data_IF_377046381967
#
_entry.id   IF_377046381967
#
_cell.length_a   1.000
_cell.length_b   1.000
_cell.length_c   1.000
_cell.angle_alpha   90.00
_cell.angle_beta   90.00
_cell.angle_gamma   90.00
#
_symmetry.space_group_name_H-M   'P 1'
#
loop_
_entity.id
_entity.type
_entity.pdbx_description
1 polymer ?
#
# COMPACT_ATOMS: atom_id res chain seq x y z
N UNK A 1 -3.52 -25.97 -19.98
CA UNK A 1 -4.15 -25.59 -18.51
C UNK A 1 -2.50 -25.62 -18.25
N UNK A 2 -2.23 -24.16 -16.76
CA UNK A 2 -0.94 -23.91 -16.20
C UNK A 2 -1.34 -25.00 -14.98
N UNK A 3 0.10 -25.64 -14.83
CA UNK A 3 -0.32 -26.02 -13.12
C UNK A 3 -0.38 -25.59 -11.96
N UNK A 4 -0.78 -25.77 -10.98
CA UNK A 4 -1.09 -25.02 -9.91
C UNK A 4 0.13 -24.65 -9.21
N UNK A 5 1.28 -25.54 -9.83
CA UNK A 5 3.30 -24.74 -9.15
C UNK A 5 3.32 -23.93 -10.14
N UNK A 6 2.88 -23.36 -11.56
CA UNK A 6 3.40 -22.81 -12.46
C UNK A 6 2.72 -21.54 -12.29
N UNK A 7 1.36 -21.49 -11.70
CA UNK A 7 1.18 -20.36 -11.05
C UNK A 7 1.54 -19.77 -10.22
N UNK A 8 1.59 -20.86 -9.03
CA UNK A 8 2.48 -19.75 -7.80
C UNK A 8 3.96 -19.59 -8.08
N UNK A 9 4.40 -20.43 -9.09
CA UNK A 9 5.73 -19.89 -9.14
C UNK A 9 5.72 -18.45 -10.06
N UNK A 10 4.72 -18.81 -11.08
CA UNK A 10 4.56 -16.99 -11.61
C UNK A 10 4.35 -16.03 -10.77
N UNK A 11 3.52 -16.20 -9.83
CA UNK A 11 2.95 -14.97 -8.63
C UNK A 11 4.40 -15.02 -8.01
N UNK A 12 4.94 -15.52 -7.44
CA UNK A 12 6.21 -15.45 -6.34
C UNK A 12 7.51 -14.78 -7.51
N UNK A 13 7.61 -14.67 -8.88
CA UNK A 13 8.27 -13.93 -9.51
C UNK A 13 7.99 -12.49 -9.91
N UNK A 14 6.54 -12.45 -10.28
CA UNK A 14 5.63 -11.17 -10.32
C UNK A 14 5.84 -10.32 -9.25
N UNK A 15 5.51 -11.61 -7.57
CA UNK A 15 5.91 -9.95 -6.40
C UNK A 15 7.56 -9.36 -6.17
N UNK A 16 8.65 -10.33 -6.37
CA UNK A 16 9.53 -9.75 -6.64
C UNK A 16 9.99 -8.67 -7.70
N UNK A 17 9.34 -8.71 -8.99
CA UNK A 17 8.91 -7.91 -9.85
C UNK A 17 8.56 -6.24 -9.31
N UNK A 18 7.29 -6.81 -8.59
CA UNK A 18 6.90 -5.64 -8.01
C UNK A 18 7.41 -4.58 -7.09
N UNK A 19 8.46 -5.35 -5.87
CA UNK A 19 9.51 -4.96 -5.05
C UNK A 19 10.25 -3.90 -5.80
N UNK A 20 11.18 -4.42 -6.71
CA UNK A 20 11.95 -3.78 -7.56
C UNK A 20 11.19 -2.11 -8.30
N UNK A 21 10.52 -2.70 -8.58
CA UNK A 21 9.07 -1.61 -9.71
C UNK A 21 8.88 -0.64 -8.82
N UNK A 22 8.63 -0.86 -7.41
CA UNK A 22 8.40 0.01 -6.40
C UNK A 22 9.85 0.91 -5.92
N UNK A 23 10.85 0.39 -5.63
CA UNK A 23 12.08 1.03 -5.28
C UNK A 23 12.49 2.18 -6.16
N UNK A 24 12.34 1.46 -7.58
CA UNK A 24 12.93 1.94 -9.09
C UNK A 24 12.76 2.72 -9.74
N UNK A 25 11.21 2.19 -10.31
CA UNK A 25 10.40 2.12 -11.27
C UNK A 25 10.98 0.86 -12.25
N UNK A 26 11.12 1.20 -13.43
CA UNK A 26 11.22 -0.45 -14.66
C UNK A 26 11.96 0.55 -16.06
N UNK A 27 11.76 2.12 -15.85
CA UNK A 27 12.09 2.45 -17.31
C UNK A 27 13.70 1.88 -17.55
N UNK A 28 14.38 2.11 -16.66
CA UNK A 28 16.05 2.05 -16.91
C UNK A 28 16.44 0.19 -16.60
N UNK A 29 15.04 -0.04 -16.43
CA UNK A 29 15.14 -1.85 -16.43
C UNK A 29 15.26 -2.61 -17.59
N UNK A 30 16.30 -3.51 -18.27
CA UNK A 30 16.19 -4.37 -19.08
C UNK A 30 15.61 -5.43 -18.36
N UNK A 31 14.79 -6.38 -19.54
CA UNK A 31 14.37 -7.56 -19.65
C UNK A 31 15.84 -8.31 -18.90
N UNK A 32 17.14 -8.30 -19.39
CA UNK A 32 18.23 -9.46 -18.82
C UNK A 32 18.17 -8.47 -17.14
N UNK A 33 18.34 -7.58 -17.16
CA UNK A 33 18.37 -6.99 -15.38
C UNK A 33 17.13 -8.16 -14.92
N UNK A 34 15.67 -7.84 -14.90
CA UNK A 34 14.59 -8.73 -14.18
C UNK A 34 15.25 -10.09 -14.30
N UNK A 35 15.58 -10.57 -14.98
CA UNK A 35 15.86 -12.47 -15.31
C UNK A 35 16.75 -12.40 -13.96
N UNK A 36 18.12 -11.29 -13.73
CA UNK A 36 18.76 -11.51 -12.48
C UNK A 36 18.24 -11.38 -11.59
N UNK A 37 16.84 -10.37 -11.39
CA UNK A 37 16.38 -10.14 -9.93
C UNK A 37 15.45 -11.34 -9.39
N UNK A 38 14.64 -11.88 -11.08
CA UNK A 38 13.78 -13.43 -10.71
C UNK A 38 14.97 -14.18 -10.22
N UNK A 39 16.26 -14.68 -10.36
CA UNK A 39 17.03 -15.55 -9.96
C UNK A 39 16.77 -16.98 -10.88
N UNK A 40 16.27 -16.98 -11.99
CA UNK A 40 15.86 -17.93 -13.00
C UNK A 40 16.60 -17.70 -14.23
N UNK A 41 17.06 -18.86 -15.00
CA UNK A 41 17.42 -18.94 -16.70
C UNK A 41 16.83 -18.23 -17.41
N UNK A 42 17.16 -17.95 -18.77
CA UNK A 42 16.01 -17.00 -19.80
C UNK A 42 15.34 -17.80 -20.38
N UNK A 43 15.21 -19.00 -20.22
CA UNK A 43 14.37 -20.23 -21.18
C UNK A 43 13.35 -20.10 -20.03
N UNK A 44 13.85 -19.87 -18.90
CA UNK A 44 12.64 -19.76 -17.38
C UNK A 44 11.90 -19.02 -17.06
N UNK A 45 12.73 -17.20 -17.21
CA UNK A 45 11.86 -16.46 -17.44
C UNK A 45 11.01 -15.88 -18.43
N UNK A 46 11.31 -16.43 -19.97
CA UNK A 46 10.30 -16.21 -20.89
C UNK A 46 9.65 -17.31 -21.04
N UNK A 47 9.73 -18.31 -20.50
CA UNK A 47 8.33 -18.80 -19.96
C UNK A 47 6.85 -18.52 -19.48
N UNK A 48 7.64 -17.67 -18.34
CA UNK A 48 6.67 -17.07 -17.79
C UNK A 48 5.88 -15.94 -18.09
N UNK A 49 7.04 -15.03 -18.82
CA UNK A 49 7.02 -13.01 -19.37
C UNK A 49 7.70 -13.11 -20.43
N UNK A 50 6.73 -13.03 -21.61
CA UNK A 50 7.31 -12.44 -22.54
C UNK A 50 8.22 -11.39 -23.35
N UNK A 51 7.80 -10.70 -22.59
CA UNK A 51 8.47 -9.05 -22.37
C UNK A 51 8.35 -8.68 -21.00
N UNK A 52 9.05 -7.47 -21.09
CA UNK A 52 9.38 -6.56 -19.84
C UNK A 52 8.38 -6.00 -19.66
N UNK A 53 7.38 -5.60 -20.92
CA UNK A 53 5.80 -4.90 -20.90
C UNK A 53 4.65 -5.88 -20.24
N UNK A 54 4.79 -6.84 -20.90
CA UNK A 54 4.04 -8.29 -19.96
C UNK A 54 4.73 -8.52 -18.57
N UNK A 55 5.85 -7.99 -17.91
CA UNK A 55 5.97 -8.03 -16.75
C UNK A 55 5.00 -6.61 -15.96
N UNK A 56 5.41 -5.33 -16.70
CA UNK A 56 4.75 -4.25 -15.88
C UNK A 56 3.09 -4.71 -16.31
N UNK A 57 2.39 -5.09 -17.02
CA UNK A 57 1.70 -5.27 -17.61
C UNK A 57 0.70 -5.81 -15.97
N UNK A 58 1.62 -7.20 -15.86
CA UNK A 58 1.02 -8.14 -14.58
C UNK A 58 1.26 -7.81 -13.24
N UNK A 59 2.13 -6.31 -13.05
CA UNK A 59 2.41 -5.64 -11.85
C UNK A 59 1.36 -4.99 -11.82
N UNK A 60 0.55 -3.84 -12.79
CA UNK A 60 -0.09 -3.06 -12.91
C UNK A 60 -1.48 -3.73 -12.11
N UNK A 61 -1.48 -5.41 -13.23
CA UNK A 61 -2.63 -5.64 -12.71
C UNK A 61 -2.78 -6.60 -11.50
N UNK A 62 -1.91 -6.81 -10.81
CA UNK A 62 -1.74 -7.56 -9.18
C UNK A 62 -1.85 -6.41 -8.01
N UNK A 63 -1.47 -4.75 -9.14
CA UNK A 63 -1.58 -3.85 -7.84
C UNK A 63 -3.13 -3.31 -7.50
N UNK A 64 -3.75 -3.46 -9.22
CA UNK A 64 -5.47 -2.94 -9.36
C UNK A 64 -6.31 -4.32 -8.59
N UNK A 65 -5.59 -5.66 -8.65
CA UNK A 65 -6.73 -6.62 -7.79
C UNK A 65 -6.69 -6.00 -6.66
N UNK A 66 -5.06 -5.98 -5.87
CA UNK A 66 -4.61 -5.28 -4.78
C UNK A 66 -5.64 -4.33 -4.10
N UNK A 67 -6.23 -3.27 -5.10
CA UNK A 67 -6.59 -2.22 -4.70
C UNK A 67 -7.84 -2.18 -4.14
N UNK A 68 -8.77 -3.52 -5.53
CA UNK A 68 -9.68 -3.91 -5.55
C UNK A 68 -10.02 -4.30 -4.39
N UNK A 69 -9.44 -5.94 -3.93
CA UNK A 69 -9.29 -6.44 -2.69
C UNK A 69 -9.60 -5.08 -1.14
N UNK A 70 -8.83 -4.34 -1.31
CA UNK A 70 -9.23 -3.41 0.02
C UNK A 70 -10.74 -2.96 0.19
N UNK A 71 -11.02 -3.13 1.60
CA UNK A 71 -12.33 -3.33 2.09
C UNK A 71 -12.80 -1.80 1.71
N UNK A 72 -13.89 -1.63 1.49
CA UNK A 72 -14.69 -0.16 0.93
C UNK A 72 -15.03 -0.38 2.59
N UNK A 73 -14.98 1.38 2.75
CA UNK A 73 -15.15 1.69 4.20
C UNK A 73 -16.66 1.66 4.73
N UNK A 74 -16.95 0.49 5.13
CA UNK A 74 -18.52 0.04 6.12
C UNK A 74 -19.70 1.52 6.85
N UNK A 75 -20.37 2.23 6.10
CA UNK A 75 -20.40 3.46 6.88
C UNK A 75 -21.58 3.57 7.95
N UNK A 76 -22.28 2.07 8.01
CA UNK A 76 -23.34 2.13 8.84
C UNK A 76 -23.03 0.95 10.15
N UNK A 77 -23.53 0.91 10.90
CA UNK A 77 -22.99 -0.08 12.12
C UNK A 77 -22.94 1.20 13.52
N UNK A 78 -22.67 0.34 14.76
CA UNK A 78 -21.89 0.83 15.76
C UNK A 78 -21.15 1.78 15.76
N UNK A 79 -20.66 2.74 16.63
CA UNK A 79 -19.18 3.43 16.79
C UNK A 79 -18.04 2.48 16.96
N UNK A 80 -17.67 1.54 17.31
CA UNK A 80 -16.97 0.30 17.18
C UNK A 80 -16.36 -0.27 16.20
N UNK A 81 -17.16 -0.28 15.33
CA UNK A 81 -17.49 -0.93 13.91
C UNK A 81 -16.62 0.14 12.90
N UNK A 82 -17.40 1.54 13.63
CA UNK A 82 -16.88 2.88 12.92
C UNK A 82 -15.36 3.15 13.02
N UNK A 83 -15.10 2.86 13.67
CA UNK A 83 -13.62 2.78 14.35
C UNK A 83 -12.68 1.52 14.11
N UNK A 84 -13.51 0.31 13.68
CA UNK A 84 -12.33 -0.54 13.09
C UNK A 84 -12.29 -0.37 11.78
N UNK A 85 -13.17 0.60 11.25
CA UNK A 85 -12.88 1.17 9.67
C UNK A 85 -11.63 2.03 9.98
N UNK A 86 -11.74 3.24 10.65
CA UNK A 86 -10.60 3.58 10.69
C UNK A 86 -9.00 3.30 10.73
N UNK A 87 -8.92 2.09 11.41
CA UNK A 87 -8.15 1.50 11.28
C UNK A 87 -7.52 0.20 10.29
N UNK A 88 -8.24 0.04 9.39
CA UNK A 88 -8.26 -0.99 8.43
C UNK A 88 -7.87 0.33 7.09
N UNK A 89 -8.40 2.06 7.08
CA UNK A 89 -7.50 2.45 6.50
C UNK A 89 -6.40 3.09 6.78
N UNK A 90 -6.07 2.65 8.39
CA UNK A 90 -4.56 3.02 8.64
C UNK A 90 -3.71 2.03 7.99
N UNK A 91 -4.10 0.74 7.90
CA UNK A 91 -3.46 -0.94 7.31
C UNK A 91 -3.42 -0.70 5.74
N UNK A 92 -4.75 0.20 5.30
CA UNK A 92 -4.10 0.58 3.51
C UNK A 92 -3.25 1.25 3.53
N UNK A 93 -3.38 2.50 4.20
CA UNK A 93 -2.15 3.39 4.05
C UNK A 93 -0.34 2.87 3.89
N UNK A 94 -0.08 1.99 5.28
CA UNK A 94 0.73 1.31 5.10
C UNK A 94 1.15 0.07 3.79
N UNK A 95 0.29 -0.57 3.65
CA UNK A 95 0.04 -1.44 2.24
C UNK A 95 0.44 -0.84 1.22
N UNK A 96 -0.38 0.91 0.47
CA UNK A 96 -0.45 1.34 -0.40
C UNK A 96 0.96 1.78 -0.35
N UNK A 97 1.16 2.32 0.54
CA UNK A 97 2.97 3.12 0.43
C UNK A 97 4.01 2.13 0.35
N UNK A 98 3.79 0.87 0.65
CA UNK A 98 4.67 -0.39 0.00
C UNK A 98 5.11 -0.81 -1.19
N UNK A 99 3.61 -0.76 -1.75
CA UNK A 99 3.34 -1.20 -3.10
C UNK A 99 3.76 -0.41 -4.55
N UNK A 100 2.73 1.19 -4.33
CA UNK A 100 3.11 1.59 -5.48
C UNK A 100 4.11 3.39 -5.24
N UNK A 101 4.80 3.43 -6.01
CA UNK A 101 5.68 4.15 -5.76
C UNK A 101 5.52 5.37 -6.91
N UNK A 102 6.18 6.94 -6.53
CA UNK A 102 5.93 7.99 -7.75
C UNK A 102 6.66 7.80 -9.10
N UNK A 103 7.82 6.75 -8.48
CA UNK A 103 8.63 6.72 -10.04
C UNK A 103 8.49 5.73 -10.61
N UNK A 104 7.46 3.98 -9.99
CA UNK A 104 6.60 3.26 -10.76
C UNK A 104 5.35 4.20 -11.47
N UNK A 105 4.76 5.04 -11.21
CA UNK A 105 3.78 5.61 -11.88
C UNK A 105 4.28 7.13 -13.26
N UNK A 106 5.18 7.32 -12.45
CA UNK A 106 6.22 8.38 -13.52
C UNK A 106 6.33 7.48 -14.93
N UNK A 107 6.68 6.25 -14.57
CA UNK A 107 7.25 5.38 -15.37
C UNK A 107 6.38 4.51 -16.58
N UNK A 108 5.08 4.66 -15.69
CA UNK A 108 4.09 3.97 -16.31
C UNK A 108 3.03 4.74 -16.75
N UNK A 109 3.27 6.26 -17.00
CA UNK A 109 2.46 7.14 -17.41
C UNK A 109 3.06 7.43 -18.91
N UNK A 110 4.12 7.35 -18.64
CA UNK A 110 5.23 7.52 -20.48
C UNK A 110 4.92 6.19 -21.31
N UNK A 111 4.88 5.13 -20.46
CA UNK A 111 5.33 3.63 -21.23
C UNK A 111 3.80 3.02 -21.80
N UNK A 112 2.89 3.24 -21.02
CA UNK A 112 1.40 2.66 -21.23
C UNK A 112 0.22 3.61 -20.85
N UNK A 113 -0.18 4.53 -21.40
CA UNK A 113 -1.40 5.63 -21.13
C UNK A 113 -2.56 4.76 -20.69
N UNK A 114 -2.72 3.10 -21.03
CA UNK A 114 -3.93 2.51 -20.58
C UNK A 114 -4.06 2.18 -18.98
N UNK A 115 -2.81 1.45 -19.22
CA UNK A 115 -2.27 1.05 -17.78
C UNK A 115 -2.56 2.02 -16.39
N UNK A 116 -1.36 2.96 -17.02
CA UNK A 116 -1.83 4.18 -16.02
C UNK A 116 -2.69 4.68 -15.79
N UNK A 117 -4.06 4.93 -16.80
CA UNK A 117 -5.03 5.26 -16.39
C UNK A 117 -6.17 4.35 -15.24
N UNK A 118 -5.72 3.31 -15.44
CA UNK A 118 -6.52 2.35 -14.79
C UNK A 118 -6.46 2.25 -13.70
N UNK A 119 -4.57 2.12 -13.37
CA UNK A 119 -4.34 2.61 -11.85
C UNK A 119 -4.82 3.64 -11.39
N UNK A 120 -4.37 4.63 -11.86
CA UNK A 120 -5.00 5.95 -11.07
C UNK A 120 -6.49 5.89 -10.97
N UNK A 121 -7.17 5.76 -11.54
CA UNK A 121 -8.41 5.97 -11.55
C UNK A 121 -9.06 4.96 -10.43
N UNK A 122 -8.22 3.91 -10.30
CA UNK A 122 -8.61 2.63 -8.87
C UNK A 122 -7.63 3.37 -7.51
N UNK A 123 -7.08 4.01 -8.02
CA UNK A 123 -6.20 4.84 -6.30
C UNK A 123 -7.33 5.96 -6.65
N UNK A 124 -7.71 6.79 -7.01
CA UNK A 124 -8.71 7.86 -7.27
C UNK A 124 -9.84 7.69 -6.62
N UNK A 125 -10.16 6.65 -6.72
CA UNK A 125 -11.63 5.72 -6.29
C UNK A 125 -11.57 5.61 -4.90
N UNK A 126 -10.04 5.08 -4.56
CA UNK A 126 -9.84 4.39 -3.35
C UNK A 126 -9.99 5.87 -2.22
N UNK A 127 -9.35 6.57 -2.99
CA UNK A 127 -9.24 7.61 -1.96
C UNK A 127 -10.21 8.37 -1.79
N UNK A 128 -11.27 8.50 -2.81
CA UNK A 128 -12.56 8.87 -2.52
C UNK A 128 -13.44 8.03 -1.49
N UNK A 129 -13.72 6.91 -1.44
CA UNK A 129 -14.10 5.89 0.00
C UNK A 129 -13.56 6.58 1.35
N UNK A 130 -11.91 6.35 1.06
CA UNK A 130 -11.56 7.20 2.35
C UNK A 130 -12.27 8.66 2.52
N UNK A 131 -12.57 9.39 1.98
CA UNK A 131 -12.93 10.50 2.19
C UNK A 131 -14.48 10.70 2.45
N UNK A 132 -14.94 10.06 1.60
CA UNK A 132 -16.39 9.57 2.09
C UNK A 132 -16.96 9.23 3.76
N UNK A 133 -16.09 7.99 3.91
CA UNK A 133 -15.86 7.56 5.51
C UNK A 133 -15.36 8.80 6.55
N UNK A 134 -14.10 9.60 6.36
CA UNK A 134 -14.09 10.80 7.09
C UNK A 134 -15.44 11.62 7.22
N UNK A 135 -15.57 12.31 6.01
CA UNK A 135 -16.99 12.91 6.14
C UNK A 135 -18.12 12.28 6.92
N UNK A 136 -18.15 11.32 6.67
CA UNK A 136 -19.33 10.26 7.66
C UNK A 136 -19.22 10.65 8.90
N UNK A 137 -17.91 10.34 9.75
CA UNK A 137 -17.17 10.39 10.79
C UNK A 137 -17.69 11.47 11.53
N UNK A 138 -17.51 12.88 10.46
CA UNK A 138 -17.75 13.82 10.38
C UNK A 138 -19.56 14.86 11.18
N UNK A 139 -19.72 13.83 10.65
CA UNK A 139 -21.18 14.24 10.50
C UNK A 139 -21.84 13.11 12.05
N UNK A 140 -21.44 12.21 12.02
CA UNK A 140 -21.56 11.19 13.23
C UNK A 140 -21.05 12.01 14.92
N UNK A 141 -20.82 13.23 14.65
CA UNK A 141 -19.51 13.78 15.90
C UNK A 141 -18.61 12.57 16.18
N UNK A 142 -17.91 12.33 15.49
CA UNK A 142 -16.61 11.16 15.90
C UNK A 142 -15.47 11.84 15.46
N UNK A 143 -15.49 12.42 14.03
CA UNK A 143 -14.13 13.32 13.91
C UNK A 143 -14.44 14.49 13.83
N UNK A 144 -13.36 15.67 13.82
CA UNK A 144 -12.73 17.18 13.11
C UNK A 144 -12.78 17.02 11.89
N UNK A 145 -13.58 18.07 11.35
CA UNK A 145 -13.26 18.62 10.25
C UNK A 145 -11.72 19.25 9.23
N UNK A 146 -11.47 18.21 8.37
CA UNK A 146 -10.19 18.81 7.88
C UNK A 146 -10.41 19.08 6.55
N UNK A 147 -9.47 19.64 5.17
CA UNK A 147 -9.37 19.37 4.28
C UNK A 147 -8.90 18.33 4.00
N UNK A 148 -9.92 16.55 3.09
CA UNK A 148 -9.90 15.65 3.68
C UNK A 148 -8.59 15.30 2.52
N UNK A 149 -8.21 15.96 1.43
CA UNK A 149 -6.98 15.75 0.24
C UNK A 149 -5.93 15.96 1.25
N UNK A 150 -5.48 16.93 2.03
CA UNK A 150 -4.42 17.63 2.34
C UNK A 150 -4.26 16.43 3.80
N UNK A 151 -5.05 16.00 4.59
CA UNK A 151 -4.81 15.04 5.55
C UNK A 151 -4.44 13.33 4.68
N UNK A 152 -5.08 13.29 4.06
CA UNK A 152 -4.56 11.91 2.82
C UNK A 152 -3.16 12.23 2.04
N UNK A 153 -2.94 13.47 1.58
CA UNK A 153 -1.46 13.63 1.54
C UNK A 153 -0.65 13.22 2.21
N UNK A 154 -0.70 14.37 3.40
CA UNK A 154 -0.13 14.36 4.93
C UNK A 154 0.41 12.53 5.10
N UNK A 155 -0.70 11.71 5.42
CA UNK A 155 -0.61 10.83 5.58
C UNK A 155 0.50 10.19 4.88
N UNK A 156 0.01 9.44 3.45
CA UNK A 156 0.90 8.62 2.25
C UNK A 156 2.02 9.20 2.14
N UNK A 157 2.80 10.44 2.41
CA UNK A 157 4.08 11.23 2.26
C UNK A 157 4.59 10.45 3.81
N UNK A 158 3.66 10.71 5.06
CA UNK A 158 4.37 10.85 6.41
C UNK A 158 4.92 9.19 6.34
N UNK A 159 3.88 8.01 5.96
CA UNK A 159 4.09 6.64 6.12
C UNK A 159 4.68 6.14 5.36
N UNK A 160 5.64 6.90 3.91
CA UNK A 160 6.31 6.56 3.01
C UNK A 160 7.62 6.65 3.81
N UNK A 161 7.93 8.25 4.60
CA UNK A 161 9.03 8.32 5.08
C UNK A 161 9.41 7.45 6.49
N UNK A 162 8.18 7.42 6.90
CA UNK A 162 8.45 6.78 8.51
C UNK A 162 8.53 5.13 8.11
N UNK A 163 8.31 4.65 7.19
CA UNK A 163 8.62 3.26 6.63
C UNK A 163 9.88 3.09 6.32
N UNK A 164 10.51 3.83 5.35
CA UNK A 164 12.01 3.69 4.57
C UNK A 164 13.24 3.42 6.33
N UNK A 165 14.09 2.59 5.14
CA UNK A 165 14.87 1.73 5.83
C UNK A 165 16.19 2.58 6.49
N UNK A 166 16.48 3.21 5.34
CA UNK A 166 17.39 4.48 5.38
C UNK A 166 17.39 5.16 6.68
N UNK A 167 15.73 6.22 6.61
CA UNK A 167 15.52 6.72 7.58
C UNK A 167 15.47 5.93 9.21
N UNK A 168 15.08 4.75 9.12
CA UNK A 168 14.74 4.09 10.12
C UNK A 168 16.45 3.55 10.74
N UNK A 169 17.52 3.33 10.08
CA UNK A 169 18.61 2.64 10.38
C UNK A 169 19.36 4.02 11.09
N UNK A 170 19.35 5.21 10.36
CA UNK A 170 20.11 6.36 10.64
C UNK A 170 19.74 6.98 11.99
N UNK A 171 18.16 6.85 12.14
CA UNK A 171 17.89 7.12 13.48
C UNK A 171 17.53 6.20 14.58
N UNK A 172 18.15 5.21 14.26
CA UNK A 172 18.15 3.88 15.45
C UNK A 172 16.90 3.81 16.10
N UNK A 173 15.68 3.96 14.39
CA UNK A 173 14.25 4.27 15.30
C UNK A 173 13.82 2.47 15.28
N UNK A 174 13.00 2.43 16.33
CA UNK A 174 12.03 0.61 16.07
C UNK A 174 10.75 1.33 15.05
N UNK A 175 10.53 0.26 14.21
CA UNK A 175 9.35 0.35 13.51
C UNK A 175 8.01 0.36 14.17
N UNK A 176 8.09 -0.84 15.24
CA UNK A 176 6.69 -0.89 16.06
C UNK A 176 6.28 0.25 16.73
N UNK A 177 7.23 0.87 17.27
CA UNK A 177 7.35 2.05 17.40
C UNK A 177 6.75 3.02 17.40
N UNK A 178 7.68 3.43 15.53
CA UNK A 178 7.48 4.51 14.71
C UNK A 178 6.16 4.65 14.22
N UNK A 179 5.19 3.62 14.15
CA UNK A 179 4.09 3.11 13.56
C UNK A 179 3.01 3.26 14.94
N UNK A 180 3.42 2.74 15.51
CA UNK A 180 2.61 3.18 17.39
C UNK A 180 2.23 4.86 17.91
N UNK A 181 3.40 5.41 17.26
CA UNK A 181 3.32 6.98 17.64
C UNK A 181 2.74 7.35 16.74
N UNK A 182 2.98 6.90 14.89
CA UNK A 182 2.20 7.60 14.33
C UNK A 182 0.69 7.59 14.36
N UNK A 183 0.49 6.39 14.64
CA UNK A 183 -1.15 6.22 14.59
C UNK A 183 -1.24 6.69 15.74
N UNK A 184 -1.31 6.98 16.92
CA UNK A 184 -1.85 8.12 17.85
C UNK A 184 -1.38 9.54 18.12
N UNK A 185 -0.41 9.92 16.90
CA UNK A 185 -0.83 11.50 16.26
C UNK A 185 -1.97 11.50 15.62
N UNK A 186 -1.97 10.23 14.62
CA UNK A 186 -3.38 10.30 13.32
C UNK A 186 -4.85 10.49 14.08
N UNK A 187 -4.82 9.66 15.32
CA UNK A 187 -5.89 9.25 15.97
C UNK A 187 -5.90 10.51 16.77
N UNK A 188 -5.10 11.70 17.52
CA UNK A 188 -5.61 12.71 18.80
C UNK A 188 -5.75 13.44 17.37
N UNK A 189 -5.21 14.37 16.35
CA UNK A 189 -5.24 14.98 15.37
C UNK A 189 -6.89 14.46 14.74
N UNK A 190 -7.16 13.29 14.56
CA UNK A 190 -8.37 13.44 13.64
C UNK A 190 -9.44 12.73 14.71
N UNK A 191 -9.72 12.51 15.62
CA UNK A 191 -10.86 12.08 16.79
C UNK A 191 -11.30 13.29 17.60
N UNK A 192 -12.64 13.31 17.72
CA UNK A 192 -12.99 13.91 18.82
C UNK A 192 -12.62 13.65 20.22
N UNK A 193 -12.16 14.60 21.58
CA UNK A 193 -11.42 14.69 22.82
C UNK A 193 -12.39 13.36 23.30
N UNK A 194 -13.56 13.14 23.53
CA UNK A 194 -14.87 12.24 23.64
C UNK A 194 -14.28 11.24 23.35
N UNK A 195 -13.98 11.08 22.03
CA UNK A 195 -13.79 10.26 21.63
C UNK A 195 -12.56 8.62 21.14
N UNK A 196 -11.47 9.86 21.87
CA UNK A 196 -10.24 9.31 22.12
C UNK A 196 -9.95 7.56 23.80
N UNK A 197 -10.76 7.59 24.18
CA UNK A 197 -11.20 6.60 25.30
C UNK A 197 -11.98 5.60 24.68
N UNK A 198 -12.70 5.67 23.80
CA UNK A 198 -13.70 4.92 23.40
C UNK A 198 -13.17 3.73 22.16
N UNK A 199 -12.20 4.16 21.44
CA UNK A 199 -11.31 3.37 20.22
C UNK A 199 -10.60 2.66 21.35
N UNK A 200 -11.23 1.29 20.95
CA UNK A 200 -10.05 0.04 21.20
C UNK A 200 -8.83 -0.06 19.85
N UNK A 201 -7.46 -0.05 20.72
CA UNK A 201 -6.44 -0.19 19.70
C UNK A 201 -5.94 -1.56 19.73
N UNK A 202 -6.49 -2.51 20.41
CA UNK A 202 -5.84 -3.71 19.92
C UNK A 202 -6.23 -3.91 18.34
N UNK A 203 -7.17 -3.76 17.90
CA UNK A 203 -6.55 -4.22 16.05
C UNK A 203 -5.62 -3.92 15.43
N UNK A 204 -5.22 -2.17 15.49
CA UNK A 204 -4.11 -1.33 15.03
C UNK A 204 -2.58 -1.81 15.65
N UNK A 205 -2.83 -2.62 16.80
CA UNK A 205 -1.50 -3.28 17.35
C UNK A 205 -0.95 -4.75 16.25
N UNK A 206 -2.31 -5.36 16.09
CA UNK A 206 -2.00 -6.46 15.31
C UNK A 206 -1.98 -6.31 14.12
N UNK A 207 -2.21 -5.26 13.28
CA UNK A 207 -1.86 -4.92 11.87
C UNK A 207 -0.41 -4.30 11.48
N UNK A 208 0.05 -3.68 13.10
CA UNK A 208 1.29 -3.12 13.14
C UNK A 208 2.48 -4.07 13.15
N UNK A 209 2.27 -5.21 13.96
CA UNK A 209 2.72 -6.59 14.61
C UNK A 209 3.05 -7.29 13.08
N UNK A 210 1.79 -7.56 12.55
CA UNK A 210 1.79 -7.48 10.84
C UNK A 210 2.50 -7.43 9.96
N UNK A 211 2.48 -6.58 10.01
CA UNK A 211 3.26 -5.22 9.17
C UNK A 211 4.80 -5.43 8.89
N UNK A 212 5.12 -5.02 10.31
CA UNK A 212 6.82 -5.09 10.74
C UNK A 212 7.08 -6.62 10.65
N UNK A 213 6.32 -7.65 10.70
CA UNK A 213 7.29 -9.26 10.65
C UNK A 213 7.61 -8.98 9.00
N UNK A 214 6.28 -8.75 8.26
CA UNK A 214 6.06 -8.83 6.50
C UNK A 214 7.93 -7.58 5.98
N UNK A 215 7.55 -6.45 6.66
CA UNK A 215 8.90 -5.71 6.41
C UNK A 215 9.87 -5.92 6.90
N UNK A 216 10.22 -6.76 7.51
CA UNK A 216 11.36 -7.40 8.22
C UNK A 216 11.78 -8.57 7.24
N UNK A 217 10.89 -9.55 6.52
CA UNK A 217 11.21 -10.65 5.45
C UNK A 217 11.65 -10.03 4.64
N UNK A 218 11.19 -9.15 4.11
CA UNK A 218 11.26 -8.17 2.77
C UNK A 218 12.75 -7.56 2.82
N UNK A 219 13.26 -7.28 3.68
CA UNK A 219 14.46 -6.17 3.79
C UNK A 219 15.67 -7.22 4.48
N UNK A 220 15.43 -8.13 4.99
CA UNK A 220 16.64 -9.12 5.46
C UNK A 220 16.65 -10.04 4.53
#
# INVERSE_FOLDING_TARGET
MATQHEVAKRHALLERMAVVFMREGFNQLTMNDLIKVMGVSRRTAYKYFSSKEDIVHAVVKLYLDYIEDLDIPQLNGDVANFFRQFQMLFDQSLTISRTISDEFLSDLKSANDSDYRNLQDALNQQQQQAIIYFETGVKRGLFRTYQWDVLLLQDRVMVRGLIDRHFLLRHSLNLTKVLTDYYNLKKTQLLLPEQLNVIDDQPVRLIIEYFVNEYNRTFL
#
